data_IF_268235008834
#
_entry.id   IF_268235008834
#
_cell.length_a   1.000
_cell.length_b   1.000
_cell.length_c   1.000
_cell.angle_alpha   90.00
_cell.angle_beta   90.00
_cell.angle_gamma   90.00
#
_symmetry.space_group_name_H-M   'P 1'
#
loop_
_entity.id
_entity.type
_entity.pdbx_description
1 polymer ?
#
# COMPACT_ATOMS: atom_id res chain seq x y z
N UNK A 1 36.37 -29.63 -17.76
CA UNK A 1 36.31 -30.22 -16.28
C UNK A 1 37.06 -28.92 -15.60
N UNK A 2 38.11 -27.72 -16.38
CA UNK A 2 38.69 -26.75 -15.86
C UNK A 2 37.45 -25.57 -15.36
N UNK A 3 36.18 -25.41 -16.38
CA UNK A 3 35.15 -24.46 -16.01
C UNK A 3 34.72 -24.77 -14.69
N UNK A 4 34.22 -25.96 -14.51
CA UNK A 4 33.24 -26.36 -13.66
C UNK A 4 34.17 -26.53 -12.23
N UNK A 5 35.56 -26.44 -12.07
CA UNK A 5 36.21 -26.22 -10.94
C UNK A 5 36.26 -24.55 -10.87
N UNK A 6 36.81 -23.75 -11.72
CA UNK A 6 36.69 -22.42 -11.82
C UNK A 6 35.12 -21.77 -11.04
N UNK A 7 33.75 -22.32 -11.76
CA UNK A 7 32.41 -21.93 -10.82
C UNK A 7 32.19 -22.60 -9.67
N UNK A 8 32.72 -23.62 -8.97
CA UNK A 8 32.88 -24.46 -7.20
C UNK A 8 33.73 -23.09 -6.70
N UNK A 9 34.65 -22.66 -7.14
CA UNK A 9 35.81 -21.55 -6.82
C UNK A 9 35.19 -20.26 -6.83
N UNK A 10 34.60 -19.61 -7.70
CA UNK A 10 33.75 -18.38 -7.06
C UNK A 10 32.55 -18.55 -7.02
N UNK A 11 31.83 -19.36 -6.44
CA UNK A 11 30.52 -20.09 -5.28
C UNK A 11 31.06 -20.01 -4.34
N UNK A 12 32.22 -20.55 -3.75
CA UNK A 12 32.46 -20.74 -2.35
C UNK A 12 33.77 -18.85 -2.07
N UNK A 13 33.94 -18.35 -3.11
CA UNK A 13 34.14 -16.75 -2.81
C UNK A 13 33.10 -16.13 -2.72
N UNK A 14 31.88 -16.27 -3.10
CA UNK A 14 30.59 -15.34 -3.06
C UNK A 14 29.72 -15.89 -1.86
N UNK A 15 30.19 -17.42 -1.43
CA UNK A 15 29.53 -17.45 -0.23
C UNK A 15 30.35 -16.96 0.87
N UNK A 16 31.75 -16.76 1.22
CA UNK A 16 32.23 -16.21 1.86
C UNK A 16 31.87 -14.90 1.89
N UNK A 17 32.34 -14.05 0.83
CA UNK A 17 32.21 -12.35 0.88
C UNK A 17 30.81 -12.26 1.55
N UNK A 18 29.46 -13.20 1.27
CA UNK A 18 28.42 -12.69 1.63
C UNK A 18 28.20 -12.68 3.10
N UNK A 19 28.53 -13.86 4.32
CA UNK A 19 28.98 -14.34 5.09
C UNK A 19 29.80 -13.47 5.82
N UNK A 20 31.07 -12.68 5.07
CA UNK A 20 31.48 -11.98 5.99
C UNK A 20 30.98 -10.46 6.06
N UNK A 21 30.14 -9.96 4.88
CA UNK A 21 28.98 -9.14 4.95
C UNK A 21 28.52 -8.97 5.90
N UNK A 22 27.57 -10.56 6.27
CA UNK A 22 26.69 -10.63 7.08
C UNK A 22 26.72 -10.36 9.00
N UNK A 23 28.21 -10.85 8.84
CA UNK A 23 28.98 -10.88 10.25
C UNK A 23 29.44 -9.16 10.43
N UNK A 24 30.18 -8.51 9.33
CA UNK A 24 30.12 -6.90 9.60
C UNK A 24 28.93 -6.55 10.04
N UNK A 25 27.77 -6.70 9.01
CA UNK A 25 26.51 -5.61 9.13
C UNK A 25 26.01 -6.35 10.59
N UNK A 26 26.06 -7.51 11.31
CA UNK A 26 25.94 -7.75 12.89
C UNK A 26 26.97 -7.06 13.70
N UNK A 27 27.82 -6.83 13.46
CA UNK A 27 29.20 -5.94 14.42
C UNK A 27 28.96 -4.67 14.06
N UNK A 28 28.23 -3.95 13.12
CA UNK A 28 28.34 -2.13 13.33
C UNK A 28 27.04 -2.34 13.99
N UNK A 29 25.49 -2.67 13.40
CA UNK A 29 24.60 -2.43 14.09
C UNK A 29 24.43 -3.05 15.76
N UNK A 30 25.45 -2.82 16.30
CA UNK A 30 25.55 -3.56 17.60
C UNK A 30 24.56 -4.57 17.97
N UNK A 31 24.27 -5.74 17.58
CA UNK A 31 24.28 -7.15 17.52
C UNK A 31 24.42 -7.63 18.72
N UNK A 32 23.92 -7.51 19.76
CA UNK A 32 24.01 -7.87 20.73
C UNK A 32 23.21 -9.18 21.36
N UNK A 33 23.91 -10.55 21.07
CA UNK A 33 22.95 -12.29 21.32
C UNK A 33 22.78 -12.19 22.92
N UNK A 34 23.02 -11.17 23.70
CA UNK A 34 23.17 -11.46 25.39
C UNK A 34 21.56 -10.61 25.70
N UNK A 35 21.45 -9.71 24.78
CA UNK A 35 20.19 -8.88 24.94
C UNK A 35 18.96 -9.59 24.35
N UNK A 36 19.55 -10.23 23.41
CA UNK A 36 18.47 -11.36 22.90
C UNK A 36 17.83 -12.45 23.93
N UNK A 37 18.61 -13.00 24.38
CA UNK A 37 18.25 -13.93 25.40
C UNK A 37 17.85 -13.53 26.76
N UNK A 38 18.12 -12.33 27.25
CA UNK A 38 18.04 -12.02 28.70
C UNK A 38 16.64 -10.63 28.44
N UNK A 39 16.56 -10.61 26.78
CA UNK A 39 14.92 -9.49 26.77
C UNK A 39 13.70 -10.66 26.31
N UNK A 40 14.19 -11.97 25.58
CA UNK A 40 13.69 -12.74 24.75
C UNK A 40 12.34 -12.87 26.02
N UNK A 41 12.51 -13.15 26.82
CA UNK A 41 11.36 -13.37 28.44
C UNK A 41 10.50 -12.61 28.36
N UNK A 42 11.11 -11.35 28.38
CA UNK A 42 9.68 -9.63 28.21
C UNK A 42 8.84 -10.60 26.75
N UNK A 43 9.69 -10.47 25.63
CA UNK A 43 8.89 -10.66 24.81
C UNK A 43 7.87 -11.39 24.27
N UNK A 44 8.08 -13.11 25.06
CA UNK A 44 7.04 -13.86 25.34
C UNK A 44 6.21 -13.95 26.39
N UNK A 45 6.48 -12.88 27.67
CA UNK A 45 5.22 -12.18 28.68
C UNK A 45 4.87 -11.25 27.85
N UNK A 46 5.10 -10.61 26.94
CA UNK A 46 4.17 -9.39 26.49
C UNK A 46 3.15 -9.89 25.72
N UNK A 47 3.65 -10.95 24.95
CA UNK A 47 2.41 -12.00 23.86
C UNK A 47 1.43 -12.94 25.00
N UNK A 48 2.12 -13.36 26.13
CA UNK A 48 0.83 -14.20 27.23
C UNK A 48 0.36 -13.02 27.70
N UNK A 49 0.57 -11.47 27.72
CA UNK A 49 -0.55 -11.27 28.44
C UNK A 49 -1.52 -10.32 27.23
N UNK A 50 -1.37 -10.90 26.13
CA UNK A 50 -2.44 -10.75 24.94
C UNK A 50 -3.22 -12.12 25.30
N UNK A 51 -2.68 -12.86 25.41
CA UNK A 51 -3.73 -14.07 25.82
C UNK A 51 -4.16 -14.42 26.87
N UNK A 52 -5.24 -14.81 27.28
CA UNK A 52 -6.80 -14.61 27.01
C UNK A 52 -6.92 -13.23 26.41
N UNK A 53 -7.56 -13.25 24.56
CA UNK A 53 -8.09 -11.88 24.18
C UNK A 53 -9.36 -11.59 25.45
N UNK A 54 -9.27 -9.90 25.32
CA UNK A 54 -11.27 -9.87 26.59
C UNK A 54 -12.33 -9.93 25.45
N UNK A 55 -12.74 -10.98 25.38
CA UNK A 55 -14.00 -11.04 24.38
C UNK A 55 -15.59 -10.06 24.58
N UNK A 56 -15.49 -9.70 25.39
CA UNK A 56 -16.30 -8.40 26.13
C UNK A 56 -16.27 -7.25 25.26
N UNK A 57 -14.56 -6.83 24.77
CA UNK A 57 -14.03 -5.90 23.83
C UNK A 57 -14.84 -5.72 22.53
N UNK A 58 -15.39 -7.49 22.01
CA UNK A 58 -15.34 -7.30 21.16
C UNK A 58 -16.30 -6.43 20.31
N UNK A 59 -17.41 -6.18 20.82
CA UNK A 59 -18.08 -5.35 20.58
C UNK A 59 -18.17 -3.47 20.07
N UNK A 60 -16.96 -3.18 20.91
CA UNK A 60 -16.63 -1.55 20.69
C UNK A 60 -15.12 -1.95 19.53
N UNK A 61 -14.57 -2.69 18.99
CA UNK A 61 -14.08 -3.28 18.21
C UNK A 61 -14.31 -3.06 16.68
N UNK A 62 -15.80 -3.33 16.52
CA UNK A 62 -16.74 -3.74 15.25
C UNK A 62 -16.10 -2.49 14.93
N UNK A 63 -16.79 -1.32 15.37
CA UNK A 63 -17.11 0.16 14.49
C UNK A 63 -15.57 0.59 13.53
N UNK A 64 -14.97 0.91 14.38
CA UNK A 64 -13.58 0.96 14.12
C UNK A 64 -12.74 -0.11 13.55
N UNK A 65 -12.76 -1.13 13.27
CA UNK A 65 -12.82 -2.26 12.11
C UNK A 65 -13.78 -1.92 10.67
N UNK A 66 -14.66 -1.60 10.96
CA UNK A 66 -15.59 -1.21 9.78
C UNK A 66 -15.30 -0.19 9.02
N UNK A 67 -14.65 1.08 9.90
CA UNK A 67 -14.45 2.55 9.26
C UNK A 67 -13.02 2.36 8.89
N UNK A 68 -12.00 1.26 9.63
CA UNK A 68 -10.91 0.81 8.35
C UNK A 68 -11.01 0.15 7.28
N UNK A 69 -12.16 -0.69 7.49
CA UNK A 69 -12.37 -1.27 5.67
C UNK A 69 -12.81 -0.40 4.72
N UNK A 70 -14.10 0.36 5.22
CA UNK A 70 -14.42 1.56 4.50
C UNK A 70 -13.56 2.16 3.90
N UNK A 71 -12.22 2.94 4.66
CA UNK A 71 -11.38 3.53 4.19
C UNK A 71 -10.42 3.27 3.43
N UNK A 72 -10.47 1.93 3.51
CA UNK A 72 -9.25 1.10 2.18
C UNK A 72 -9.83 0.42 1.21
N UNK A 73 -11.11 0.76 1.44
CA UNK A 73 -11.98 0.13 -0.06
C UNK A 73 -12.04 1.72 -0.96
N UNK A 74 -12.51 2.74 -0.11
CA UNK A 74 -12.91 4.02 -0.47
C UNK A 74 -10.89 5.17 -1.43
N UNK A 75 -10.57 4.56 -0.73
CA UNK A 75 -9.30 4.94 -1.11
C UNK A 75 -8.24 3.96 -2.01
N UNK A 76 -8.40 2.40 -2.21
CA UNK A 76 -8.23 2.09 -3.28
C UNK A 76 -8.93 2.23 -4.60
N UNK A 77 -10.16 1.98 -4.46
CA UNK A 77 -10.73 2.37 -5.54
C UNK A 77 -10.37 3.94 -6.21
N UNK A 78 -10.56 5.39 -5.64
CA UNK A 78 -10.53 6.39 -5.90
C UNK A 78 -9.23 5.88 -6.72
N UNK A 79 -8.33 5.61 -5.80
CA UNK A 79 -6.79 5.32 -6.17
C UNK A 79 -6.40 4.47 -7.68
N UNK A 80 -7.15 3.90 -7.77
CA UNK A 80 -7.52 2.53 -9.06
C UNK A 80 -7.69 3.58 -10.68
N UNK A 81 -8.80 4.04 -9.84
CA UNK A 81 -9.38 4.93 -11.24
C UNK A 81 -8.83 5.63 -12.07
N UNK A 82 -8.06 6.77 -10.51
CA UNK A 82 -6.69 7.71 -11.36
C UNK A 82 -5.71 7.22 -11.82
N UNK A 83 -5.41 5.78 -11.04
CA UNK A 83 -4.27 5.21 -11.46
C UNK A 83 -4.65 4.26 -13.06
N UNK A 84 -5.70 3.96 -13.21
CA UNK A 84 -5.74 3.82 -14.53
C UNK A 84 -5.25 5.05 -15.88
N UNK A 85 -6.59 6.15 -15.55
CA UNK A 85 -6.09 7.66 -16.35
C UNK A 85 -4.82 7.34 -16.74
N UNK A 86 -4.09 7.18 -15.31
CA UNK A 86 -2.29 7.94 -15.39
C UNK A 86 -1.80 6.73 -15.90
N UNK A 87 -1.49 5.25 -15.90
CA UNK A 87 -1.03 4.07 -16.76
C UNK A 87 -1.23 4.32 -18.04
N UNK A 88 -2.19 4.88 -18.63
CA UNK A 88 -2.21 5.22 -19.96
C UNK A 88 -1.03 6.24 -20.54
N UNK A 89 -1.04 7.48 -19.79
CA UNK A 89 0.17 8.10 -19.66
C UNK A 89 1.66 7.88 -19.65
N UNK A 90 1.78 6.80 -18.72
CA UNK A 90 2.62 6.01 -18.20
C UNK A 90 3.43 4.95 -19.35
N UNK A 91 2.56 4.10 -20.42
CA UNK A 91 3.08 3.45 -21.28
C UNK A 91 3.37 4.07 -22.55
N UNK A 92 4.73 3.58 -22.21
CA UNK A 92 5.99 3.89 -23.72
C UNK A 92 5.35 3.17 -24.89
N UNK A 93 4.38 2.39 -25.22
CA UNK A 93 3.72 2.01 -26.18
C UNK A 93 2.77 2.78 -26.92
N UNK A 94 1.75 3.47 -26.03
CA UNK A 94 0.89 4.41 -26.20
C UNK A 94 1.15 6.04 -26.53
N UNK A 95 2.16 6.33 -25.67
CA UNK A 95 2.45 8.02 -25.71
C UNK A 95 3.86 7.87 -26.48
N UNK A 96 4.07 8.58 -27.82
CA UNK A 96 4.89 8.72 -28.41
C UNK A 96 6.12 9.87 -28.07
N UNK A 97 5.24 10.66 -27.60
CA UNK A 97 5.75 11.76 -26.89
C UNK A 97 7.00 11.84 -25.58
N UNK A 98 8.56 11.94 -26.16
CA UNK A 98 8.88 10.49 -24.64
C UNK A 98 8.88 11.97 -23.37
N UNK A 99 8.79 13.20 -23.63
CA UNK A 99 8.89 13.81 -22.61
C UNK A 99 7.50 14.12 -21.75
N UNK A 100 6.71 13.90 -22.35
CA UNK A 100 5.33 13.57 -21.21
C UNK A 100 5.45 12.17 -20.51
N UNK A 101 5.86 11.31 -20.98
CA UNK A 101 6.01 10.16 -20.31
C UNK A 101 6.98 10.10 -18.96
N UNK A 102 8.17 10.91 -19.47
CA UNK A 102 9.34 11.21 -18.40
C UNK A 102 9.08 12.04 -17.55
N UNK A 103 8.00 13.24 -17.63
CA UNK A 103 7.44 13.26 -16.31
C UNK A 103 6.16 12.95 -15.83
N UNK A 104 5.33 11.78 -16.33
CA UNK A 104 4.23 11.39 -15.49
C UNK A 104 5.21 10.15 -14.73
N UNK A 105 6.16 9.64 -15.60
CA UNK A 105 6.57 8.37 -14.28
C UNK A 105 7.66 9.10 -13.50
N UNK A 106 8.59 10.36 -13.86
CA UNK A 106 9.18 10.85 -12.36
C UNK A 106 7.92 11.42 -11.62
N UNK A 107 6.82 12.01 -11.26
CA UNK A 107 6.03 12.00 -10.48
C UNK A 107 5.90 11.05 -10.16
N UNK A 108 4.97 10.26 -10.70
CA UNK A 108 4.94 8.34 -10.30
C UNK A 108 5.52 8.01 -9.23
N UNK A 109 6.85 8.18 -9.34
CA UNK A 109 8.12 7.43 -8.97
C UNK A 109 8.21 8.48 -7.60
N UNK A 110 8.21 9.86 -7.53
CA UNK A 110 8.31 10.18 -6.38
C UNK A 110 7.43 10.20 -5.29
N UNK A 111 6.18 10.26 -5.72
CA UNK A 111 5.25 9.80 -4.66
C UNK A 111 5.40 8.63 -4.31
N UNK A 112 5.74 6.94 -5.00
CA UNK A 112 5.65 5.72 -4.27
C UNK A 112 6.53 5.70 -3.45
N UNK A 113 8.04 6.69 -3.34
CA UNK A 113 9.01 6.76 -2.54
C UNK A 113 8.21 7.05 -1.11
N UNK A 114 7.36 7.88 -1.20
CA UNK A 114 6.89 8.63 0.03
C UNK A 114 5.86 7.74 0.66
N UNK A 115 6.36 6.93 2.12
CA UNK A 115 5.68 5.72 2.42
C UNK A 115 4.24 6.31 3.26
N UNK A 116 3.24 5.27 2.74
CA UNK A 116 1.88 5.89 3.10
C UNK A 116 0.94 6.67 4.59
N UNK A 117 2.40 6.39 5.50
CA UNK A 117 2.28 6.71 6.64
C UNK A 117 2.53 7.97 6.66
N UNK A 118 3.34 8.67 6.16
CA UNK A 118 3.81 9.89 6.00
C UNK A 118 3.05 10.46 5.27
N UNK A 119 1.86 9.81 4.09
CA UNK A 119 0.88 10.70 3.49
C UNK A 119 -0.07 10.88 4.39
N UNK A 120 -0.53 9.88 4.86
CA UNK A 120 -1.35 10.25 6.04
C UNK A 120 -1.07 11.30 6.82
N UNK A 121 0.45 11.50 7.25
CA UNK A 121 0.33 12.13 8.22
C UNK A 121 -0.26 13.71 7.51
N UNK A 122 0.49 14.09 6.34
CA UNK A 122 0.12 15.57 6.00
C UNK A 122 -1.54 15.20 5.66
N UNK A 123 -1.43 14.35 4.97
CA UNK A 123 -3.46 14.62 5.10
C UNK A 123 -4.07 14.43 6.41
N UNK A 124 -3.55 14.36 7.58
CA UNK A 124 -3.93 14.71 8.64
C UNK A 124 -4.40 16.35 9.03
N UNK A 125 -2.84 16.58 8.39
CA UNK A 125 -2.51 18.22 8.92
C UNK A 125 -3.61 18.70 7.90
N UNK A 126 -3.79 18.41 6.51
CA UNK A 126 -4.49 19.25 5.70
C UNK A 126 -5.95 19.37 6.10
N UNK A 127 -6.73 18.13 6.17
CA UNK A 127 -8.03 17.56 6.55
C UNK A 127 -8.44 17.39 7.56
N UNK A 128 -7.67 17.63 8.73
CA UNK A 128 -7.99 17.30 10.35
C UNK A 128 -7.60 15.38 10.52
N UNK A 129 -7.42 15.08 11.72
CA UNK A 129 -8.11 13.77 12.26
C UNK A 129 -8.94 12.99 11.46
N UNK A 130 -8.63 12.21 11.28
CA UNK A 130 -10.39 10.84 11.27
C UNK A 130 -9.57 10.62 9.87
N UNK A 131 -11.07 8.63 9.43
CA UNK A 131 -10.99 8.32 8.38
C UNK A 131 -10.80 9.25 7.26
N UNK A 132 -11.50 10.20 6.58
CA UNK A 132 -11.18 11.18 5.48
C UNK A 132 -9.63 11.47 5.18
N UNK A 133 -8.74 11.71 6.30
CA UNK A 133 -7.58 11.95 5.88
C UNK A 133 -6.95 10.53 5.61
N UNK A 134 -6.69 9.35 5.98
CA UNK A 134 -6.21 7.76 5.87
C UNK A 134 -7.23 7.30 4.46
N UNK A 135 -8.37 7.83 4.12
CA UNK A 135 -8.40 7.41 3.05
C UNK A 135 -7.83 8.30 1.74
N UNK A 136 -7.42 9.35 2.10
CA UNK A 136 -6.58 10.03 1.08
C UNK A 136 -5.18 9.46 0.93
N UNK A 137 -4.87 9.42 1.51
CA UNK A 137 -3.65 8.95 1.94
C UNK A 137 -3.21 7.52 1.48
N UNK A 138 -4.73 6.51 1.39
CA UNK A 138 -4.43 5.53 0.72
C UNK A 138 -4.68 5.73 -0.85
N UNK A 139 -5.48 6.64 -1.31
CA UNK A 139 -5.93 7.24 -2.38
C UNK A 139 -5.22 7.33 -3.41
N UNK A 140 -4.09 8.11 -2.70
CA UNK A 140 -2.38 8.38 -3.34
C UNK A 140 -1.79 7.74 -3.51
N UNK A 141 -1.31 6.78 -2.56
CA UNK A 141 -0.47 5.81 -2.55
C UNK A 141 -0.69 4.87 -3.59
N UNK A 142 -2.37 4.71 -3.41
CA UNK A 142 -2.69 3.51 -4.05
C UNK A 142 -2.88 3.67 -6.05
N UNK A 143 -3.05 5.31 -5.55
CA UNK A 143 -2.92 6.35 -7.51
C UNK A 143 -1.33 5.46 -8.06
N UNK A 144 -0.79 5.60 -7.29
CA UNK A 144 0.91 5.85 -7.99
C UNK A 144 1.21 4.38 -8.09
N UNK A 145 1.21 3.57 -7.24
CA UNK A 145 1.08 2.16 -7.08
C UNK A 145 0.22 1.80 -8.31
N UNK A 146 -1.03 1.69 -8.30
CA UNK A 146 -1.61 1.10 -10.00
C UNK A 146 -1.21 1.88 -11.66
N UNK A 147 -0.87 3.08 -11.00
CA UNK A 147 -0.90 3.95 -12.40
C UNK A 147 0.96 3.06 -13.15
N UNK A 148 1.26 2.76 -12.30
CA UNK A 148 2.71 2.21 -12.72
C UNK A 148 2.42 0.74 -13.25
N UNK A 149 1.71 -0.09 -12.11
CA UNK A 149 1.53 -1.89 -12.64
C UNK A 149 0.53 -1.11 -13.77
N UNK A 150 -0.27 -0.73 -14.07
CA UNK A 150 -1.40 -0.64 -15.11
C UNK A 150 -0.69 0.11 -16.60
N UNK A 151 0.47 0.80 -16.62
CA UNK A 151 1.36 1.10 -17.15
C UNK A 151 2.78 -0.03 -17.66
N UNK A 152 3.00 -0.74 -16.97
CA UNK A 152 3.81 -1.72 -17.54
C UNK A 152 2.99 -2.99 -18.08
N UNK A 153 1.45 -3.19 -17.30
CA UNK A 153 0.47 -4.18 -18.21
C UNK A 153 0.31 -3.45 -19.51
N UNK A 154 0.26 -2.57 -19.70
CA UNK A 154 0.06 -1.73 -21.36
C UNK A 154 1.37 -2.11 -21.99
N UNK A 155 2.28 -1.89 -21.47
CA UNK A 155 3.93 -2.20 -22.33
C UNK A 155 3.87 -3.73 -22.54
N UNK A 156 3.63 -4.44 -21.68
CA UNK A 156 3.53 -5.95 -22.25
C UNK A 156 2.40 -6.27 -22.81
N UNK A 157 1.49 -5.59 -23.54
CA UNK A 157 0.58 -5.96 -23.98
C UNK A 157 1.06 -6.00 -25.81
N UNK A 158 0.24 -6.90 -26.42
CA UNK A 158 0.98 -7.08 -27.87
C UNK A 158 -0.37 -6.12 -28.64
N UNK A 159 0.34 -4.87 -29.20
CA UNK A 159 -0.76 -4.06 -29.73
C UNK A 159 -1.12 -4.09 -31.26
N UNK A 160 -0.82 -5.17 -31.84
CA UNK A 160 -1.37 -6.74 -33.28
C UNK A 160 -2.71 -5.95 -33.27
N UNK A 161 -3.53 -6.33 -32.38
CA UNK A 161 -4.65 -6.07 -32.26
C UNK A 161 -5.74 -4.85 -32.64
N UNK A 162 -5.00 -3.81 -32.04
CA UNK A 162 -5.24 -2.40 -31.94
C UNK A 162 -4.94 -2.11 -33.15
N UNK A 163 -3.87 -2.60 -33.99
CA UNK A 163 -3.25 -1.86 -34.89
C UNK A 163 -3.93 -2.48 -36.15
N UNK A 164 -4.83 -4.02 -35.86
CA UNK A 164 -5.61 -4.24 -37.35
C UNK A 164 -6.79 -3.79 -37.14
N UNK A 165 -7.34 -3.52 -35.99
CA UNK A 165 -8.81 -2.75 -36.02
C UNK A 165 -8.79 -1.58 -36.10
N UNK A 166 -7.13 -0.74 -36.24
CA UNK A 166 -7.57 0.35 -36.68
C UNK A 166 -7.08 0.43 -38.31
N UNK A 167 -6.60 -0.34 -38.79
CA UNK A 167 -6.13 -0.35 -40.26
C UNK A 167 -7.86 -0.93 -41.00
N UNK A 168 -8.25 -1.38 -40.44
CA UNK A 168 -9.90 -1.54 -41.11
C UNK A 168 -10.99 -0.34 -41.21
N UNK A 169 -10.13 0.69 -40.43
CA UNK A 169 -10.95 2.63 -40.36
C UNK A 169 -11.46 2.87 -39.31
N UNK A 170 -11.55 1.65 -38.27
CA UNK A 170 -11.93 2.14 -36.87
C UNK A 170 -11.31 3.23 -36.64
N UNK A 171 -11.88 4.08 -35.25
CA UNK A 171 -11.53 5.25 -35.00
C UNK A 171 -11.10 4.69 -34.18
N UNK A 172 -9.16 5.53 -33.58
CA UNK A 172 -8.25 5.26 -32.66
C UNK A 172 -9.16 4.85 -31.25
N UNK A 173 -10.19 5.75 -30.48
CA UNK A 173 -10.54 5.42 -29.73
C UNK A 173 -11.47 4.14 -29.39
N UNK A 174 -12.59 4.25 -30.35
CA UNK A 174 -13.26 2.64 -30.55
C UNK A 174 -12.36 1.39 -30.37
N UNK A 175 -11.18 1.34 -31.31
CA UNK A 175 -9.64 0.61 -31.20
C UNK A 175 -9.41 0.18 -30.17
N UNK A 176 -8.53 1.22 -29.34
CA UNK A 176 -8.42 1.03 -28.00
C UNK A 176 -9.64 0.05 -27.40
N UNK A 177 -10.52 1.01 -26.80
CA UNK A 177 -11.50 0.28 -25.90
C UNK A 177 -11.76 -1.22 -26.04
N UNK A 178 -11.85 -1.43 -27.50
CA UNK A 178 -12.23 -2.93 -27.49
C UNK A 178 -10.96 -3.85 -27.65
N UNK A 179 -9.81 -2.92 -27.93
CA UNK A 179 -8.92 -4.09 -27.78
C UNK A 179 -7.52 -4.32 -26.57
N UNK A 180 -7.04 -3.14 -26.13
CA UNK A 180 -6.67 -2.95 -25.16
C UNK A 180 -6.86 -2.89 -23.81
N UNK A 181 -8.14 -1.99 -23.83
CA UNK A 181 -8.96 -2.22 -22.22
C UNK A 181 -9.63 -3.52 -22.07
N UNK A 182 -10.14 -4.41 -22.73
CA UNK A 182 -10.82 -5.52 -22.65
C UNK A 182 -9.78 -6.25 -22.06
N UNK A 183 -8.46 -6.32 -22.64
CA UNK A 183 -7.25 -7.15 -22.16
C UNK A 183 -6.43 -6.79 -21.21
N UNK A 184 -6.66 -5.50 -20.55
CA UNK A 184 -6.04 -4.66 -19.34
C UNK A 184 -6.92 -4.96 -18.41
N UNK A 185 -8.02 -4.97 -18.36
CA UNK A 185 -8.96 -4.94 -17.29
C UNK A 185 -9.21 -6.04 -16.20
N UNK A 186 -9.28 -7.07 -16.72
CA UNK A 186 -9.19 -8.55 -15.84
C UNK A 186 -7.71 -8.68 -14.85
N UNK A 187 -6.82 -7.85 -15.57
CA UNK A 187 -5.29 -8.06 -14.80
C UNK A 187 -5.58 -7.09 -14.07
N UNK A 188 -5.84 -5.92 -14.16
CA UNK A 188 -5.78 -4.28 -13.35
C UNK A 188 -6.79 -4.38 -12.48
N UNK A 189 -7.70 -5.00 -12.43
CA UNK A 189 -8.46 -5.18 -11.25
C UNK A 189 -8.25 -6.40 -10.29
N UNK A 190 -7.14 -7.38 -11.20
CA UNK A 190 -6.70 -8.41 -9.95
C UNK A 190 -5.43 -7.46 -8.89
N UNK A 191 -4.84 -7.19 -9.73
CA UNK A 191 -4.08 -6.32 -9.01
C UNK A 191 -4.18 -4.78 -8.29
N UNK A 192 -5.84 -4.52 -8.05
CA UNK A 192 -6.19 -3.88 -7.43
C UNK A 192 -6.98 -4.11 -5.97
N UNK A 193 -7.07 -5.46 -6.56
CA UNK A 193 -7.90 -6.26 -5.24
C UNK A 193 -6.66 -6.58 -4.06
N UNK A 194 -5.34 -6.94 -4.88
CA UNK A 194 -4.22 -7.18 -4.36
C UNK A 194 -3.59 -5.91 -3.19
N UNK A 195 -3.64 -4.94 -4.15
CA UNK A 195 -3.41 -3.68 -3.46
C UNK A 195 -4.37 -3.17 -2.53
N UNK A 196 -5.69 -3.68 -2.58
CA UNK A 196 -6.57 -3.33 -1.55
C UNK A 196 -6.44 -3.90 -0.19
N UNK A 197 -6.49 -5.47 -0.22
CA UNK A 197 -5.17 -5.97 0.87
C UNK A 197 -4.90 -5.72 1.74
N UNK A 198 -3.51 -4.67 0.42
CA UNK A 198 -2.19 -4.29 0.85
C UNK A 198 -2.65 -3.34 1.85
N UNK A 199 -3.34 -2.92 1.79
CA UNK A 199 -4.11 -1.07 1.95
C UNK A 199 -4.88 -1.43 3.55
N UNK A 200 -5.89 -2.51 3.62
CA UNK A 200 -6.26 -2.74 4.34
C UNK A 200 -5.01 -2.93 5.94
N UNK A 201 -3.91 -3.62 5.88
CA UNK A 201 -3.25 -3.61 6.63
C UNK A 201 -2.30 -2.54 6.95
N UNK A 202 -2.28 -1.84 5.73
CA UNK A 202 -1.46 -0.09 5.99
C UNK A 202 -2.87 0.71 6.97
N UNK A 203 -3.90 0.55 6.80
CA UNK A 203 -5.01 1.40 7.47
C UNK A 203 -4.77 0.90 8.96
N UNK A 204 -4.40 -0.31 9.17
CA UNK A 204 -4.57 -0.28 10.23
C UNK A 204 -3.27 0.43 11.18
N UNK A 205 -2.33 0.10 10.21
CA UNK A 205 -1.10 1.35 10.61
C UNK A 205 -1.16 3.16 11.15
N UNK A 206 -1.67 3.59 10.04
CA UNK A 206 -2.15 5.26 9.99
C UNK A 206 -3.13 5.28 11.05
N UNK A 207 -3.96 4.54 11.56
CA UNK A 207 -4.27 5.19 12.80
C UNK A 207 -3.55 5.67 13.51
N UNK A 208 -2.43 5.10 14.25
CA UNK A 208 -1.06 6.22 14.87
C UNK A 208 -0.71 7.40 14.69
N UNK A 209 -1.08 7.68 13.57
CA UNK A 209 -0.74 9.47 13.15
C UNK A 209 -2.33 10.47 12.87
N UNK A 210 -3.31 9.29 13.74
CA UNK A 210 -4.42 10.06 13.47
C UNK A 210 -5.44 9.89 12.45
N UNK A 211 -5.41 9.11 11.44
CA UNK A 211 -6.19 8.64 10.46
C UNK A 211 -7.20 8.36 10.61
N UNK A 212 -7.45 7.67 11.91
CA UNK A 212 -8.40 7.27 12.48
C UNK A 212 -8.77 5.47 12.24
N UNK A 213 -10.50 4.89 12.19
CA UNK A 213 -10.11 3.29 12.41
C UNK A 213 -9.39 2.26 13.62
N UNK A 214 -9.39 1.52 13.27
CA UNK A 214 -8.86 0.88 14.33
C UNK A 214 -7.37 0.67 14.90
N UNK A 215 -6.47 1.32 14.18
CA UNK A 215 -5.21 1.64 14.87
C UNK A 215 -5.19 2.89 15.61
N UNK A 216 -6.02 3.50 15.64
CA UNK A 216 -6.39 4.40 16.70
C UNK A 216 -6.93 4.22 17.89
N UNK A 217 -7.45 3.00 17.99
CA UNK A 217 -8.28 2.33 19.06
C UNK A 217 -6.85 1.40 19.81
N UNK A 218 -6.41 0.46 18.76
CA UNK A 218 -4.96 -0.22 19.01
C UNK A 218 -3.74 0.94 19.55
N UNK A 219 -3.39 1.98 19.13
CA UNK A 219 -2.54 2.88 19.87
C UNK A 219 -3.16 3.29 21.04
N UNK A 220 -3.99 3.38 21.31
CA UNK A 220 -5.08 4.14 22.82
C UNK A 220 -4.52 2.94 23.46
N UNK A 221 -4.99 1.16 23.55
CA UNK A 221 -5.24 0.26 24.07
C UNK A 221 -3.50 -0.28 24.41
N UNK A 222 -2.45 0.14 23.41
CA UNK A 222 -1.33 0.10 24.02
C UNK A 222 -0.53 0.77 24.64
N UNK A 223 -1.02 1.74 24.71
CA UNK A 223 -0.58 3.16 25.72
C UNK A 223 -1.28 3.05 26.83
N UNK A 224 -2.11 2.39 27.13
CA UNK A 224 -2.83 2.16 28.67
C UNK A 224 -2.63 0.98 29.16
N UNK A 225 -1.52 0.18 28.37
CA UNK A 225 -0.93 -1.20 28.78
C UNK A 225 -2.39 -1.91 28.98
N UNK A 226 -3.44 -1.77 28.20
CA UNK A 226 -4.60 -2.94 28.30
C UNK A 226 -4.41 -4.33 26.94
N UNK A 227 -3.15 -4.86 27.18
CA UNK A 227 -2.90 -6.06 26.28
C UNK A 227 -3.69 -7.11 26.24
N UNK A 228 -4.93 -7.51 27.37
CA UNK A 228 -6.23 -8.08 27.16
C UNK A 228 -6.68 -7.79 25.74
N UNK A 229 -7.04 -6.38 25.88
CA UNK A 229 -7.98 -5.93 24.82
C UNK A 229 -6.90 -5.70 23.58
N UNK A 230 -5.90 -5.23 23.55
CA UNK A 230 -5.13 -5.03 22.02
C UNK A 230 -4.57 -6.22 21.92
N UNK A 231 -4.74 -7.83 22.27
CA UNK A 231 -5.13 -9.46 21.86
C UNK A 231 -6.58 -9.28 20.98
N UNK A 232 -7.48 -8.89 21.94
CA UNK A 232 -8.92 -9.15 21.12
C UNK A 232 -9.15 -7.93 19.43
N UNK A 233 -8.31 -6.73 19.84
CA UNK A 233 -7.98 -5.68 18.43
C UNK A 233 -7.60 -6.63 17.17
N UNK A 234 -6.16 -7.33 17.80
CA UNK A 234 -5.11 -8.11 16.52
C UNK A 234 -6.40 -9.06 16.26
N UNK A 235 -6.46 -10.24 16.69
CA UNK A 235 -7.66 -10.92 16.42
C UNK A 235 -8.59 -10.63 15.71
N UNK A 236 -9.78 -9.59 16.22
CA UNK A 236 -10.70 -9.32 14.88
C UNK A 236 -9.86 -8.55 13.50
N UNK A 237 -8.96 -7.65 13.60
CA UNK A 237 -7.96 -7.49 12.81
C UNK A 237 -8.02 -8.67 11.40
N UNK A 238 -7.09 -9.41 12.44
CA UNK A 238 -6.90 -10.85 11.84
C UNK A 238 -8.14 -11.32 11.07
N UNK A 239 -8.82 -11.50 11.52
CA UNK A 239 -10.20 -12.16 10.89
C UNK A 239 -10.58 -11.63 9.98
N UNK A 240 -10.67 -10.53 10.19
CA UNK A 240 -11.02 -9.21 9.01
C UNK A 240 -10.13 -9.77 7.39
N UNK A 241 -9.09 -9.09 7.90
CA UNK A 241 -8.15 -9.60 6.85
C UNK A 241 -8.06 -11.20 5.96
N UNK A 242 -8.34 -11.70 6.81
CA UNK A 242 -8.96 -13.27 6.44
C UNK A 242 -10.31 -13.31 5.57
N UNK A 243 -11.02 -12.69 5.87
CA UNK A 243 -12.22 -12.72 5.23
C UNK A 243 -12.31 -11.96 3.76
N UNK A 244 -11.58 -10.78 4.00
CA UNK A 244 -11.08 -10.08 2.64
C UNK A 244 -10.38 -10.46 1.75
N UNK A 245 -9.57 -11.37 2.13
CA UNK A 245 -8.84 -12.12 1.51
C UNK A 245 -9.25 -13.37 0.61
N UNK A 246 -10.30 -14.02 1.82
CA UNK A 246 -10.92 -15.24 0.68
C UNK A 246 -12.00 -14.95 -0.14
N UNK A 247 -12.69 -13.48 0.03
CA UNK A 247 -13.66 -12.64 -1.14
C UNK A 247 -12.58 -12.30 -2.18
N UNK A 248 -11.26 -11.87 -1.62
CA UNK A 248 -10.25 -11.15 -2.65
C UNK A 248 -10.15 -12.77 -3.91
N UNK A 249 -9.25 -13.59 -3.03
CA UNK A 249 -9.52 -14.82 -4.01
C UNK A 249 -10.13 -15.94 -5.04
N UNK A 250 -11.81 -15.46 -4.11
CA UNK A 250 -13.12 -15.63 -5.24
C UNK A 250 -13.18 -14.87 -6.23
N UNK A 251 -12.95 -13.61 -5.99
CA UNK A 251 -12.87 -12.46 -7.50
C UNK A 251 -11.91 -12.61 -7.86
N UNK A 252 -10.58 -12.88 -7.79
CA UNK A 252 -9.82 -13.05 -8.76
C UNK A 252 -10.00 -14.17 -9.70
N UNK A 253 -10.40 -15.22 -8.91
CA UNK A 253 -10.34 -16.36 -10.02
C UNK A 253 -11.69 -16.30 -10.72
N UNK A 254 -12.27 -15.48 -10.17
CA UNK A 254 -13.93 -15.10 -11.14
C UNK A 254 -13.58 -14.20 -12.26
N UNK A 255 -12.34 -13.49 -11.95
CA UNK A 255 -11.80 -12.56 -13.22
C UNK A 255 -11.40 -13.13 -14.24
N UNK A 256 -9.95 -13.85 -13.66
CA UNK A 256 -8.86 -14.99 -14.39
C UNK A 256 -10.24 -16.00 -15.70
N UNK A 257 -11.06 -16.35 -15.34
CA UNK A 257 -12.21 -17.16 -15.86
C UNK A 257 -11.99 -17.99 -15.76
N UNK A 258 -11.77 -18.63 -13.94
CA UNK A 258 -11.41 -20.13 -13.58
C UNK A 258 -12.82 -20.23 -13.20
N UNK A 259 -13.85 -18.97 -13.31
CA UNK A 259 -14.75 -19.96 -12.36
C UNK A 259 -16.20 -19.61 -14.01
N UNK A 260 -17.25 -20.47 -13.92
CA UNK A 260 -17.74 -20.31 -15.04
C UNK A 260 -18.30 -18.61 -15.41
N UNK A 261 -18.56 -18.08 -16.15
CA UNK A 261 -19.16 -16.55 -15.89
C UNK A 261 -20.43 -16.68 -16.62
N UNK A 262 -21.51 -16.21 -15.65
CA UNK A 262 -22.69 -16.16 -16.11
C UNK A 262 -23.15 -15.01 -16.16
N UNK A 263 -23.70 -14.51 -17.20
CA UNK A 263 -24.17 -12.70 -16.99
C UNK A 263 -25.06 -12.16 -15.56
N UNK A 264 -25.93 -12.76 -15.17
CA UNK A 264 -26.39 -12.78 -14.26
C UNK A 264 -25.76 -12.31 -12.97
N UNK A 265 -24.61 -13.41 -12.63
CA UNK A 265 -23.36 -13.02 -11.73
C UNK A 265 -22.98 -11.81 -12.02
N UNK A 266 -22.29 -11.56 -13.62
CA UNK A 266 -21.57 -10.24 -13.75
C UNK A 266 -22.40 -9.19 -12.95
N UNK A 267 -22.90 -9.13 -13.59
CA UNK A 267 -24.61 -7.99 -12.85
C UNK A 267 -24.57 -7.73 -11.39
N UNK A 268 -24.60 -8.82 -10.35
CA UNK A 268 -25.01 -8.93 -9.29
C UNK A 268 -23.33 -8.81 -8.41
N UNK A 269 -22.26 -9.08 -8.89
CA UNK A 269 -21.05 -8.83 -8.30
C UNK A 269 -21.09 -7.74 -8.69
N UNK A 270 -20.92 -6.78 -9.75
CA UNK A 270 -20.88 -5.33 -9.93
C UNK A 270 -21.50 -4.20 -9.25
N UNK A 271 -22.90 -5.23 -9.13
CA UNK A 271 -24.02 -3.82 -8.06
C UNK A 271 -23.14 -4.01 -6.72
N UNK A 272 -22.80 -5.28 -6.39
CA UNK A 272 -22.19 -5.22 -4.61
C UNK A 272 -21.05 -4.30 -4.50
N UNK A 273 -20.56 -4.58 -5.50
CA UNK A 273 -18.93 -3.55 -5.60
C UNK A 273 -19.53 -2.25 -5.52
N UNK A 274 -20.31 -1.79 -6.29
CA UNK A 274 -20.60 -0.24 -6.39
C UNK A 274 -21.71 -0.22 -5.00
N UNK A 275 -22.47 -0.82 -4.59
CA UNK A 275 -23.56 -0.55 -3.26
C UNK A 275 -22.38 -0.67 -2.07
N UNK A 276 -21.26 -1.29 -2.00
CA UNK A 276 -19.89 -1.28 -1.04
C UNK A 276 -19.21 -0.73 -1.46
N UNK A 277 -18.91 0.26 -2.52
CA UNK A 277 -18.45 1.16 -2.48
C UNK A 277 -18.75 2.92 -2.42
N UNK A 278 -20.04 3.02 -2.35
CA UNK A 278 -20.83 3.70 -2.01
C UNK A 278 -21.05 4.19 -0.95
N UNK A 279 -21.38 2.82 0.18
CA UNK A 279 -21.43 2.88 1.67
C UNK A 279 -19.95 3.17 2.34
N UNK A 280 -18.71 2.78 1.51
CA UNK A 280 -17.41 3.36 1.72
C UNK A 280 -17.31 4.72 1.89
N UNK A 281 -17.68 5.39 0.59
CA UNK A 281 -17.75 6.89 1.13
C UNK A 281 -18.39 7.66 1.71
N UNK A 282 -19.30 6.89 2.60
CA UNK A 282 -19.64 7.66 3.76
C UNK A 282 -18.63 8.13 4.94
N UNK A 283 -17.19 6.97 4.88
CA UNK A 283 -16.07 7.08 6.11
C UNK A 283 -15.33 8.67 5.35
N UNK A 284 -15.89 9.53 4.23
CA UNK A 284 -14.82 10.55 3.87
C UNK A 284 -16.20 11.82 4.27
N UNK A 285 -17.15 11.59 4.92
CA UNK A 285 -17.98 12.91 5.10
C UNK A 285 -17.41 13.65 5.86
N UNK A 286 -16.49 13.50 7.19
CA UNK A 286 -16.19 14.48 8.13
C UNK A 286 -14.69 15.03 7.53
N UNK A 287 -14.88 15.66 6.52
CA UNK A 287 -13.80 16.61 5.55
C UNK A 287 -13.89 17.95 6.05
N UNK A 288 -12.71 18.37 7.25
CA UNK A 288 -12.60 19.98 7.01
C UNK A 288 -11.30 20.30 6.35
N UNK A 289 -11.62 21.02 5.76
CA UNK A 289 -10.12 21.67 5.27
C UNK A 289 -9.50 22.97 6.25
N UNK A 290 -8.51 22.77 7.02
CA UNK A 290 -7.97 23.69 7.86
C UNK A 290 -7.13 24.80 7.24
N UNK A 291 -7.50 25.83 6.76
CA UNK A 291 -6.50 26.58 6.56
C UNK A 291 -4.67 26.63 7.43
N UNK A 292 -4.82 26.70 8.56
CA UNK A 292 -3.47 26.26 8.98
C UNK A 292 -3.01 25.22 9.00
N UNK A 293 -3.54 24.04 8.16
CA UNK A 293 -3.02 22.99 7.46
C UNK A 293 -2.41 23.33 6.11
N UNK A 294 -2.87 23.70 5.55
CA UNK A 294 -1.79 24.30 4.33
C UNK A 294 -0.65 24.76 4.30
N UNK A 295 -0.57 25.60 5.23
CA UNK A 295 0.96 26.84 5.58
C UNK A 295 1.47 25.02 6.55
N UNK A 296 1.29 24.58 6.93
CA UNK A 296 2.08 23.10 7.48
C UNK A 296 2.63 22.16 6.40
N UNK A 297 1.59 22.05 5.59
CA UNK A 297 2.34 21.47 4.67
C UNK A 297 3.08 22.21 3.54
N UNK A 298 3.09 23.15 3.31
CA UNK A 298 4.09 24.30 2.45
C UNK A 298 5.65 24.35 3.56
N UNK A 299 5.31 24.26 5.38
CA UNK A 299 6.69 24.36 5.65
C UNK A 299 7.05 22.54 5.80
N UNK A 300 6.15 21.78 5.27
CA UNK A 300 6.84 20.18 5.25
C UNK A 300 7.59 20.10 3.93
N UNK A 301 6.80 21.14 3.12
CA UNK A 301 7.50 20.61 1.69
C UNK A 301 8.82 21.80 1.77
N UNK A 302 9.33 22.78 2.00
CA UNK A 302 10.14 23.49 2.35
C UNK A 302 11.51 22.67 2.74
N UNK A 303 10.84 22.12 4.01
CA UNK A 303 11.60 21.13 4.54
C UNK A 303 12.18 20.16 3.74
N UNK A 304 11.31 19.28 2.79
CA UNK A 304 11.72 18.74 1.81
C UNK A 304 12.74 19.17 0.86
N UNK A 305 11.99 19.89 0.33
CA UNK A 305 13.15 20.27 -0.42
C UNK A 305 14.91 21.21 -0.21
N UNK A 306 14.63 21.48 0.83
CA UNK A 306 15.81 22.05 2.19
C UNK A 306 16.10 21.72 3.02
N UNK A 307 16.48 20.06 2.62
CA UNK A 307 16.81 19.39 4.34
C UNK A 307 18.34 20.24 4.83
N UNK A 308 18.26 19.90 6.09
CA UNK A 308 19.29 20.70 6.54
C UNK A 308 20.48 19.16 6.72
N UNK A 309 21.13 19.72 6.02
CA UNK A 309 22.46 18.91 5.48
C UNK A 309 23.00 18.78 6.66
N UNK A 310 23.23 20.02 7.53
CA UNK A 310 24.59 20.07 8.81
C UNK A 310 24.12 19.43 9.78
N UNK A 311 22.85 19.01 10.09
CA UNK A 311 21.86 18.19 11.45
C UNK A 311 22.26 16.84 10.76
N UNK A 312 22.68 16.39 9.43
CA UNK A 312 22.71 14.48 9.00
C UNK A 312 24.35 14.29 9.52
N UNK A 313 25.52 15.10 9.48
CA UNK A 313 27.01 15.13 9.67
C UNK A 313 26.90 15.96 10.94
N UNK A 314 26.34 16.66 11.60
CA UNK A 314 26.73 16.86 13.03
C UNK A 314 27.03 15.54 14.11
N UNK A 315 28.13 15.34 14.14
CA UNK A 315 28.36 14.34 15.33
C UNK A 315 28.03 15.33 16.66
N UNK A 316 27.11 15.10 17.20
CA UNK A 316 26.65 15.93 18.61
C UNK A 316 27.80 15.51 19.53
N UNK A 317 28.13 16.73 20.23
CA UNK A 317 29.41 17.02 21.38
C UNK A 317 29.40 15.59 22.05
N UNK A 318 28.80 15.32 22.03
CA UNK A 318 28.96 13.93 23.25
C UNK A 318 29.18 12.56 21.91
N UNK A 319 29.50 12.50 20.66
CA UNK A 319 30.14 11.55 20.16
C UNK A 319 28.84 10.49 19.62
N UNK A 320 27.74 10.31 19.77
CA UNK A 320 26.73 9.71 19.64
C UNK A 320 26.10 10.21 18.00
N UNK A 321 26.05 9.19 17.46
CA UNK A 321 26.15 9.47 15.90
C UNK A 321 23.99 9.25 15.85
N UNK A 322 23.73 10.20 15.99
CA UNK A 322 22.39 9.88 16.23
C UNK A 322 21.85 9.71 14.27
N UNK A 323 21.69 8.11 13.94
CA UNK A 323 21.23 7.94 13.36
C UNK A 323 19.43 7.66 13.02
#
# INVERSE_FOLDING_TARGET
MKSMNRMKVIRRITTLVMLFIIIFCFAVTGFDMNVIINRGSQAVLFIKRMFPPDTGYCGKVIEPLIKTVQMSIAGTFIGAVFGLFTAFLYAGNLIKKSYVRIVVRVIVQCVRTIPVLILALVATFIWGLGAAAGTIAIAVSTWAVMARIGGEDIEGLTLKPYEAVTAIGAGKFKAFSRTVIIELLPGYLSNSLYVLEANIRHAAILGYVGAGGIGLLLNEKISWREYSRVGMILVMLFVAVLVIEGISIFLKAYLDGRIKRNTTANVIISVCIMVFFVYSLSAVKDVSTSKLGIKVVGAIMHGITHPDWEYMFMTGKSGVMYL
#
